data_IF_185137069857
#
_entry.id   IF_185137069857
#
_cell.length_a   1.000
_cell.length_b   1.000
_cell.length_c   1.000
_cell.angle_alpha   90.00
_cell.angle_beta   90.00
_cell.angle_gamma   90.00
#
_symmetry.space_group_name_H-M   'P 1'
#
loop_
_entity.id
_entity.type
_entity.pdbx_description
1 polymer ?
#
# COMPACT_ATOMS: atom_id res chain seq x y z
N UNK A 1 11.24 22.45 -15.61
CA UNK A 1 11.34 23.37 -14.58
C UNK A 1 10.58 24.52 -15.00
N UNK A 2 11.30 25.22 -16.55
CA UNK A 2 10.90 26.64 -16.71
C UNK A 2 9.28 26.60 -17.49
N UNK A 3 8.42 24.96 -17.43
CA UNK A 3 7.07 25.57 -17.54
C UNK A 3 5.76 24.95 -16.50
N UNK A 4 6.27 24.84 -15.27
CA UNK A 4 5.31 24.22 -14.27
C UNK A 4 5.99 24.60 -13.08
N UNK A 5 4.92 24.58 -12.53
CA UNK A 5 5.25 25.17 -10.55
C UNK A 5 5.82 23.76 -9.77
N UNK A 6 5.53 22.72 -10.14
CA UNK A 6 6.18 21.72 -9.69
C UNK A 6 6.05 19.98 -10.54
N UNK A 7 6.69 18.99 -10.27
CA UNK A 7 6.87 18.32 -11.17
C UNK A 7 6.22 16.79 -10.13
N UNK A 8 5.15 16.35 -10.66
CA UNK A 8 4.81 15.10 -9.74
C UNK A 8 5.61 14.29 -11.14
N UNK A 9 6.15 12.91 -10.64
CA UNK A 9 6.88 11.47 -12.01
C UNK A 9 6.91 11.14 -11.04
N UNK A 10 6.65 9.72 -12.46
CA UNK A 10 6.95 8.44 -12.31
C UNK A 10 7.98 8.01 -13.44
N UNK A 11 8.81 6.95 -12.78
CA UNK A 11 9.70 6.46 -13.60
C UNK A 11 9.88 5.28 -13.29
N UNK A 12 10.48 4.34 -14.05
CA UNK A 12 10.91 2.44 -13.61
C UNK A 12 12.02 2.48 -13.03
N UNK A 13 12.96 3.37 -13.26
CA UNK A 13 14.09 3.12 -12.55
C UNK A 13 14.34 3.72 -11.32
N UNK A 14 14.85 3.39 -10.18
CA UNK A 14 15.19 3.57 -8.62
C UNK A 14 15.70 4.71 -8.97
N UNK A 15 15.74 5.44 -7.55
CA UNK A 15 16.41 6.96 -7.94
C UNK A 15 16.22 7.76 -8.77
N UNK A 16 15.48 7.95 -9.82
CA UNK A 16 14.88 8.42 -10.84
C UNK A 16 14.43 10.03 -10.26
N UNK A 17 13.59 9.71 -9.40
CA UNK A 17 12.85 10.69 -8.63
C UNK A 17 14.23 11.80 -7.77
N UNK A 18 14.68 11.21 -7.03
CA UNK A 18 15.87 11.96 -6.59
C UNK A 18 16.70 12.95 -7.27
N UNK A 19 17.25 11.94 -8.51
CA UNK A 19 17.84 12.44 -9.80
C UNK A 19 17.77 13.73 -10.40
N UNK A 20 16.28 13.72 -10.40
CA UNK A 20 15.23 15.06 -11.26
C UNK A 20 15.42 15.88 -10.02
N UNK A 21 14.94 15.77 -8.53
CA UNK A 21 14.75 16.82 -7.64
C UNK A 21 16.61 17.01 -7.68
N UNK A 22 17.32 16.86 -8.00
CA UNK A 22 18.92 17.21 -7.48
C UNK A 22 19.04 18.13 -9.12
N UNK A 23 18.35 18.62 -9.84
CA UNK A 23 18.96 19.48 -11.25
C UNK A 23 17.00 19.86 -11.45
N UNK A 24 15.97 19.42 -10.68
CA UNK A 24 15.14 20.74 -10.98
C UNK A 24 14.71 21.94 -9.70
N UNK A 25 14.63 22.95 -10.52
CA UNK A 25 14.56 24.47 -9.93
C UNK A 25 13.17 24.35 -9.46
N UNK A 26 12.49 23.22 -9.46
CA UNK A 26 10.64 23.26 -8.58
C UNK A 26 10.76 22.01 -8.09
N UNK A 27 9.98 21.81 -7.12
CA UNK A 27 9.63 20.76 -5.71
C UNK A 27 9.50 19.39 -6.94
N UNK A 28 9.89 18.73 -6.61
CA UNK A 28 10.08 16.84 -7.27
C UNK A 28 8.87 16.63 -6.06
N UNK A 29 7.67 15.19 -6.46
CA UNK A 29 6.74 15.10 -5.81
C UNK A 29 7.33 13.06 -7.06
N UNK A 30 7.69 12.30 -5.81
CA UNK A 30 7.84 11.09 -6.06
C UNK A 30 6.58 9.94 -6.11
N UNK A 31 5.70 10.01 -7.28
CA UNK A 31 4.20 9.08 -7.52
C UNK A 31 4.94 7.87 -8.09
N UNK A 32 6.74 7.39 -7.49
CA UNK A 32 6.52 5.90 -7.93
C UNK A 32 8.73 5.63 -8.84
N UNK A 33 9.27 5.63 -8.35
CA UNK A 33 10.59 4.94 -8.67
C UNK A 33 11.10 3.56 -8.55
N UNK A 34 10.88 2.99 -9.81
CA UNK A 34 10.82 1.47 -9.97
C UNK A 34 10.16 0.76 -8.68
N UNK A 35 11.14 -0.52 -8.42
CA UNK A 35 10.84 -0.94 -7.11
C UNK A 35 11.36 0.05 -5.55
N UNK A 36 11.37 1.09 -5.38
CA UNK A 36 12.14 1.82 -4.22
C UNK A 36 10.99 2.28 -3.86
N UNK A 37 10.55 3.43 -4.03
CA UNK A 37 9.52 3.88 -2.90
C UNK A 37 8.29 4.25 -3.61
N UNK A 38 7.21 4.76 -3.66
CA UNK A 38 6.16 5.41 -3.71
C UNK A 38 5.41 6.20 -2.29
N UNK A 39 5.64 7.41 -2.29
CA UNK A 39 5.25 8.04 -0.92
C UNK A 39 4.23 8.88 -0.33
N UNK A 40 3.62 9.09 -1.46
CA UNK A 40 2.52 9.69 -1.71
C UNK A 40 1.66 8.95 -1.43
N UNK A 41 1.63 7.21 -1.76
CA UNK A 41 0.98 6.54 -1.22
C UNK A 41 0.80 5.92 0.11
N UNK A 42 2.21 6.12 0.58
CA UNK A 42 2.19 5.55 1.88
C UNK A 42 1.56 6.66 2.88
N UNK A 43 1.32 7.91 2.85
CA UNK A 43 0.52 9.19 2.97
C UNK A 43 -0.51 8.55 2.98
N UNK A 44 -1.60 7.94 1.97
CA UNK A 44 -2.69 7.72 1.91
C UNK A 44 -2.63 6.42 2.68
N UNK A 45 -1.83 5.18 2.58
CA UNK A 45 -2.37 4.48 3.83
C UNK A 45 -2.68 4.52 4.69
N UNK A 46 -1.60 5.57 5.34
CA UNK A 46 -1.19 5.94 6.86
C UNK A 46 -2.79 6.43 7.18
N UNK A 47 -3.27 7.56 6.30
CA UNK A 47 -4.37 8.35 6.51
C UNK A 47 -5.85 7.00 6.72
N UNK A 48 -5.57 6.09 5.83
CA UNK A 48 -6.71 4.92 5.48
C UNK A 48 -6.55 4.65 6.71
N UNK A 49 -5.44 4.16 8.21
CA UNK A 49 -5.11 3.02 8.52
C UNK A 49 -5.69 4.26 9.70
N UNK A 50 -5.60 5.44 9.50
CA UNK A 50 -6.06 6.28 10.90
C UNK A 50 -7.80 6.07 11.04
N UNK A 51 -8.08 7.13 9.84
CA UNK A 51 -9.31 6.92 9.70
C UNK A 51 -10.34 5.00 9.78
N UNK A 52 -9.82 3.83 9.24
CA UNK A 52 -10.39 2.89 9.51
C UNK A 52 -10.71 2.32 10.83
N UNK A 53 -9.06 3.06 11.67
CA UNK A 53 -9.16 1.98 13.01
C UNK A 53 -9.07 2.81 14.33
N UNK A 54 -9.24 4.41 13.89
CA UNK A 54 -9.27 5.37 14.75
C UNK A 54 -8.17 5.73 15.27
N UNK A 55 -6.63 5.15 14.99
CA UNK A 55 -5.36 4.99 15.32
C UNK A 55 -4.23 5.01 14.57
N UNK A 56 -2.95 5.47 14.70
CA UNK A 56 -1.64 4.87 13.97
C UNK A 56 -0.55 4.59 15.12
N UNK A 57 -0.94 4.35 16.07
CA UNK A 57 -0.13 3.91 17.30
C UNK A 57 -1.08 2.46 17.53
N UNK A 58 -0.22 1.38 18.31
CA UNK A 58 -0.78 0.12 19.09
C UNK A 58 -1.83 -0.79 18.10
N UNK A 59 -1.01 -0.84 17.29
CA UNK A 59 -1.71 -1.99 16.38
C UNK A 59 -1.44 -3.12 15.29
N UNK A 60 -1.52 -4.13 15.24
CA UNK A 60 -1.23 -5.33 14.24
C UNK A 60 -1.06 -4.50 13.20
N UNK A 61 -0.10 -4.86 12.04
CA UNK A 61 -0.18 -5.32 10.68
C UNK A 61 -0.48 -6.29 10.28
N UNK A 62 -0.81 -7.47 9.54
CA UNK A 62 -0.52 -8.50 8.24
C UNK A 62 -0.06 -7.92 7.06
N UNK A 63 0.56 -8.30 6.36
CA UNK A 63 1.16 -7.48 5.08
C UNK A 63 1.36 -9.31 4.26
N UNK A 64 0.18 -9.31 3.35
CA UNK A 64 0.23 -10.32 2.59
C UNK A 64 0.40 -9.89 0.72
N UNK A 65 1.16 -10.99 0.38
CA UNK A 65 1.24 -10.53 -1.57
C UNK A 65 2.62 -10.89 -1.62
N UNK A 66 3.21 -10.28 -2.88
CA UNK A 66 4.48 -9.54 -2.99
C UNK A 66 4.99 -8.75 -2.46
N UNK A 67 5.50 -9.09 -1.15
CA UNK A 67 6.12 -8.09 -0.31
C UNK A 67 7.76 -7.86 -0.95
N UNK A 68 8.22 -8.72 -1.68
CA UNK A 68 9.66 -8.72 -1.74
C UNK A 68 9.51 -7.43 -2.85
N UNK A 69 8.75 -6.90 -3.66
CA UNK A 69 9.00 -6.52 -5.03
C UNK A 69 7.84 -5.23 -4.79
N UNK A 70 7.58 -5.18 -3.28
CA UNK A 70 5.80 -4.42 -3.65
C UNK A 70 6.64 -2.95 -3.07
N UNK A 71 6.93 -1.91 -3.99
CA UNK A 71 7.50 -0.51 -3.10
C UNK A 71 6.37 0.24 -1.83
N UNK A 72 5.40 -0.31 -2.18
CA UNK A 72 4.05 0.32 -1.31
C UNK A 72 4.17 -0.45 0.01
N UNK A 73 4.84 -1.79 0.08
CA UNK A 73 4.78 -2.17 1.36
C UNK A 73 6.05 -2.16 1.87
N UNK A 74 7.29 -1.65 1.18
CA UNK A 74 8.30 -1.11 1.83
C UNK A 74 8.53 0.20 2.16
N UNK A 75 7.52 1.05 1.71
CA UNK A 75 7.74 2.55 1.81
C UNK A 75 6.45 1.95 3.33
N UNK A 76 5.75 1.42 3.15
CA UNK A 76 4.96 1.84 4.48
C UNK A 76 5.81 0.63 5.69
N UNK A 77 6.35 0.04 5.37
CA UNK A 77 6.62 -0.63 6.25
C UNK A 77 8.23 -0.08 7.30
N UNK A 78 8.46 0.61 6.51
CA UNK A 78 9.76 1.48 6.71
C UNK A 78 9.32 2.97 7.41
N UNK A 79 7.66 3.18 7.01
CA UNK A 79 7.19 4.33 7.96
C UNK A 79 6.70 3.99 8.84
N UNK A 80 6.17 3.08 9.48
CA UNK A 80 5.66 2.55 10.29
C UNK A 80 6.41 2.10 11.53
N UNK A 81 7.93 2.63 11.02
CA UNK A 81 9.32 2.62 12.38
C UNK A 81 8.60 3.71 12.64
N UNK A 82 8.47 4.99 12.32
CA UNK A 82 7.97 6.13 13.24
C UNK A 82 7.04 6.38 14.03
N UNK A 83 6.26 5.48 14.05
CA UNK A 83 5.13 5.24 15.10
C UNK A 83 5.30 3.78 16.22
N UNK A 84 4.47 4.34 17.19
CA UNK A 84 4.99 3.72 18.61
C UNK A 84 3.45 2.34 18.63
N UNK A 85 4.69 1.53 19.10
CA UNK A 85 4.09 -0.03 19.46
C UNK A 85 3.08 -0.72 18.44
N UNK A 86 3.64 -0.13 16.57
CA UNK A 86 3.23 -0.94 15.55
C UNK A 86 3.84 -2.09 15.08
N UNK A 87 3.07 -3.82 15.47
CA UNK A 87 3.46 -4.71 15.19
C UNK A 87 3.21 -5.12 13.72
N UNK A 88 4.32 -5.30 13.09
CA UNK A 88 4.70 -5.70 11.78
C UNK A 88 4.32 -7.29 11.45
N UNK A 89 3.19 -7.93 10.95
CA UNK A 89 3.58 -9.08 10.56
C UNK A 89 4.02 -9.17 9.27
N UNK A 90 5.02 -10.06 8.63
CA UNK A 90 4.87 -9.91 7.08
C UNK A 90 5.02 -11.57 7.14
N UNK A 91 3.98 -12.10 6.15
CA UNK A 91 3.90 -13.36 5.67
C UNK A 91 4.01 -13.55 4.18
N UNK A 92 5.32 -14.43 4.06
CA UNK A 92 5.55 -14.98 2.37
C UNK A 92 4.54 -16.31 2.45
N UNK A 93 3.33 -16.32 0.97
CA UNK A 93 2.49 -17.08 1.25
C UNK A 93 3.01 -18.69 0.35
N UNK A 94 4.61 -18.66 -0.18
CA UNK A 94 5.23 -19.45 -0.41
C UNK A 94 5.74 -20.25 1.07
N UNK A 95 5.70 -19.83 1.90
CA UNK A 95 6.27 -20.23 3.32
C UNK A 95 5.61 -20.49 4.09
N UNK A 96 4.15 -20.07 4.92
CA UNK A 96 3.67 -20.46 5.19
C UNK A 96 2.24 -19.79 5.03
N UNK A 97 0.74 -20.19 5.89
CA UNK A 97 -0.31 -19.49 5.41
C UNK A 97 -0.28 -18.38 6.35
N UNK A 98 -0.97 -17.27 5.94
CA UNK A 98 -1.75 -15.90 6.27
C UNK A 98 -2.89 -16.30 7.22
N UNK A 99 -3.94 -17.33 7.42
CA UNK A 99 -4.97 -17.32 7.70
C UNK A 99 -4.46 -17.33 9.51
N UNK A 100 -3.55 -18.20 9.56
CA UNK A 100 -2.90 -18.17 11.23
C UNK A 100 -3.11 -16.76 12.13
N UNK A 101 -2.73 -15.89 11.09
CA UNK A 101 -2.59 -14.18 11.82
C UNK A 101 -3.46 -13.24 11.75
N UNK A 102 -4.80 -13.86 11.17
CA UNK A 102 -6.01 -12.52 10.83
C UNK A 102 -6.56 -12.11 11.68
N UNK A 103 -6.82 -12.71 13.00
CA UNK A 103 -7.79 -12.89 14.63
C UNK A 103 -7.06 -11.43 15.05
N UNK A 104 -5.26 -11.39 14.69
CA UNK A 104 -4.52 -10.59 15.53
C UNK A 104 -4.35 -9.39 14.76
N UNK A 105 -4.74 -9.16 13.76
CA UNK A 105 -3.95 -8.27 12.52
C UNK A 105 -5.46 -7.18 12.54
N UNK A 106 -4.78 -6.36 12.91
CA UNK A 106 -6.15 -4.27 12.85
C UNK A 106 -6.09 -4.39 11.76
N UNK A 107 -4.99 -4.33 10.90
CA UNK A 107 -4.70 -3.76 9.42
C UNK A 107 -4.38 -5.07 8.67
N UNK A 108 -4.94 -5.34 7.32
CA UNK A 108 -4.38 -6.41 6.22
C UNK A 108 -4.35 -5.64 5.28
N UNK A 109 -2.85 -5.79 5.06
CA UNK A 109 -1.81 -5.21 3.86
C UNK A 109 -2.34 -6.50 3.00
N UNK A 110 -2.68 -5.99 1.22
CA UNK A 110 -2.40 -6.80 0.45
C UNK A 110 -2.30 -6.39 -0.69
N UNK A 111 -0.92 -6.94 -1.35
CA UNK A 111 -0.32 -6.47 -2.42
C UNK A 111 -0.55 -7.51 -3.77
N UNK A 112 -0.74 -6.83 -4.59
CA UNK A 112 -0.78 -7.53 -6.35
C UNK A 112 0.52 -8.49 -6.57
N UNK A 113 0.34 -9.48 -7.27
CA UNK A 113 1.36 -10.16 -7.74
C UNK A 113 2.34 -9.50 -9.11
N UNK A 114 3.30 -9.26 -9.19
CA UNK A 114 3.94 -8.97 -10.52
C UNK A 114 4.40 -10.00 -11.19
N UNK A 115 3.03 -10.24 -12.36
CA UNK A 115 3.53 -11.29 -13.27
C UNK A 115 4.81 -11.19 -14.29
N UNK A 116 4.80 -10.03 -14.26
CA UNK A 116 6.52 -10.08 -15.07
C UNK A 116 7.85 -10.65 -14.38
N UNK A 117 7.82 -11.04 -13.12
CA UNK A 117 8.53 -11.42 -12.35
C UNK A 117 8.58 -13.13 -12.38
N UNK A 118 7.62 -13.72 -12.74
CA UNK A 118 7.64 -14.65 -12.86
C UNK A 118 8.10 -15.53 -14.03
N UNK A 119 8.70 -16.57 -14.21
CA UNK A 119 9.66 -17.32 -15.27
C UNK A 119 8.14 -17.89 -16.15
N UNK A 120 7.16 -18.33 -15.12
CA UNK A 120 6.14 -19.11 -15.83
C UNK A 120 4.87 -18.49 -15.14
N UNK A 121 3.88 -18.55 -16.03
CA UNK A 121 2.45 -18.29 -15.76
C UNK A 121 2.04 -18.87 -14.51
N UNK A 122 2.21 -20.31 -14.67
CA UNK A 122 1.69 -21.31 -13.68
C UNK A 122 2.40 -20.51 -12.18
N UNK A 123 3.38 -20.62 -12.40
CA UNK A 123 3.93 -20.33 -10.98
C UNK A 123 3.60 -18.60 -10.43
N UNK A 124 3.23 -18.14 -10.70
CA UNK A 124 2.61 -16.41 -10.76
C UNK A 124 1.15 -17.34 -10.29
N UNK A 125 0.33 -17.60 -10.86
CA UNK A 125 -1.07 -18.34 -10.63
C UNK A 125 -0.97 -19.14 -9.19
N UNK A 126 -0.12 -19.92 -9.26
CA UNK A 126 0.12 -20.34 -7.53
C UNK A 126 0.00 -19.70 -6.64
N UNK A 127 0.99 -18.88 -6.96
CA UNK A 127 1.33 -18.06 -5.99
C UNK A 127 0.44 -17.01 -5.48
N UNK A 128 -0.52 -16.59 -6.47
CA UNK A 128 -1.44 -15.56 -6.22
C UNK A 128 -2.85 -16.44 -5.34
N UNK A 129 -2.91 -17.99 -5.94
CA UNK A 129 -3.71 -18.48 -5.16
C UNK A 129 -3.25 -18.60 -3.32
N UNK A 130 -2.65 -18.82 -3.16
CA UNK A 130 -1.98 -18.89 -2.08
C UNK A 130 -2.24 -17.58 -1.09
N UNK A 131 -2.50 -17.05 -1.37
CA UNK A 131 -2.96 -15.67 -0.60
C UNK A 131 -4.04 -14.91 -1.01
N UNK A 132 -4.94 -15.07 -1.77
CA UNK A 132 -6.15 -15.22 -2.41
C UNK A 132 -7.26 -14.93 -0.77
N UNK A 133 -8.15 -13.82 -1.16
CA UNK A 133 -8.66 -13.90 0.36
C UNK A 133 -10.11 -14.16 -0.01
N UNK A 134 -10.53 -14.92 0.88
CA UNK A 134 -11.78 -15.85 0.79
C UNK A 134 -13.29 -14.96 1.78
N UNK A 135 -14.01 -14.98 1.73
CA UNK A 135 -15.39 -14.79 2.90
C UNK A 135 -14.98 -14.96 4.00
N UNK A 136 -14.33 -16.34 4.24
CA UNK A 136 -14.20 -16.84 5.15
C UNK A 136 -13.23 -16.51 6.09
N UNK A 137 -11.90 -16.36 5.63
CA UNK A 137 -10.99 -15.52 5.85
C UNK A 137 -11.35 -13.97 6.82
N UNK A 138 -12.21 -13.64 5.76
CA UNK A 138 -12.58 -12.13 6.52
C UNK A 138 -13.70 -12.32 7.50
N UNK A 139 -14.17 -13.52 7.82
CA UNK A 139 -15.04 -14.00 8.91
C UNK A 139 -14.11 -14.57 10.03
N UNK A 140 -12.92 -14.62 10.24
CA UNK A 140 -11.98 -14.66 11.14
C UNK A 140 -11.63 -13.82 11.75
N UNK A 141 -11.42 -12.76 10.64
CA UNK A 141 -10.69 -11.28 11.20
C UNK A 141 -11.71 -10.13 11.87
N UNK A 142 -10.44 -9.72 13.03
CA UNK A 142 -11.65 -8.87 14.16
C UNK A 142 -13.05 -8.10 13.52
N UNK A 143 -13.64 -7.95 14.07
CA UNK A 143 -14.64 -6.95 13.63
C UNK A 143 -14.41 -5.37 12.64
N UNK A 144 -13.22 -5.07 13.54
CA UNK A 144 -12.78 -3.48 13.89
C UNK A 144 -12.37 -3.46 12.46
N UNK A 145 -11.31 -4.78 12.24
CA UNK A 145 -10.22 -4.82 10.96
C UNK A 145 -10.64 -3.96 9.70
N UNK A 146 -9.52 -3.87 9.57
CA UNK A 146 -9.81 -3.27 7.52
C UNK A 146 -8.30 -3.74 6.62
N UNK A 147 -9.10 -3.98 5.21
CA UNK A 147 -8.29 -4.30 4.36
C UNK A 147 -8.24 -3.35 3.39
N UNK A 148 -6.58 -3.58 3.28
CA UNK A 148 -5.93 -2.11 2.83
C UNK A 148 -5.24 -2.96 1.52
N UNK A 149 -5.33 -2.08 0.31
CA UNK A 149 -4.83 -2.51 -0.80
C UNK A 149 -4.64 -1.83 -1.74
N UNK A 150 -3.65 -1.21 -2.26
CA UNK A 150 -3.19 -0.23 -3.21
C UNK A 150 -3.94 -0.68 -4.67
N UNK A 151 -4.44 -0.38 -5.40
CA UNK A 151 -5.53 -0.76 -6.17
C UNK A 151 -4.71 -0.27 -7.74
N UNK A 152 -4.75 -1.01 -8.88
CA UNK A 152 -5.61 -2.41 -9.05
C UNK A 152 -5.39 -3.05 -8.24
N UNK A 153 -6.67 -4.38 -8.46
CA UNK A 153 -6.64 -5.51 -8.02
C UNK A 153 -6.79 -6.37 -8.83
N UNK A 154 -6.48 -7.71 -8.66
CA UNK A 154 -6.55 -9.13 -9.28
C UNK A 154 -7.30 -9.99 -8.50
N UNK A 155 -6.98 -11.39 -8.68
CA UNK A 155 -8.02 -12.29 -8.18
C UNK A 155 -7.27 -12.70 -7.06
N UNK A 156 -6.34 -11.97 -6.08
CA UNK A 156 -6.15 -11.54 -4.38
C UNK A 156 -7.19 -11.44 -3.41
N UNK A 157 -7.83 -10.54 -4.48
CA UNK A 157 -8.95 -9.63 -3.66
C UNK A 157 -10.19 -9.92 -4.85
N UNK A 158 -11.31 -10.74 -4.47
CA UNK A 158 -12.20 -11.07 -4.89
C UNK A 158 -13.40 -10.53 -4.90
N UNK A 159 -14.39 -9.91 -5.59
CA UNK A 159 -15.44 -9.21 -5.83
C UNK A 159 -16.48 -9.68 -4.65
N UNK A 160 -16.56 -10.95 -4.17
CA UNK A 160 -17.64 -11.22 -3.16
C UNK A 160 -16.76 -11.09 -1.73
N UNK A 161 -16.16 -10.06 -1.76
CA UNK A 161 -15.76 -9.72 -0.41
C UNK A 161 -15.74 -8.09 -0.47
N UNK A 162 -15.93 -7.44 -1.09
CA UNK A 162 -16.61 -6.22 -1.21
C UNK A 162 -17.65 -5.55 -0.22
N UNK A 163 -18.77 -6.32 -0.48
CA UNK A 163 -19.72 -6.02 0.40
C UNK A 163 -19.21 -6.26 2.22
N UNK A 164 -18.54 -6.40 2.57
CA UNK A 164 -17.79 -6.92 4.12
C UNK A 164 -17.42 -5.49 4.54
N UNK A 165 -17.85 -5.29 6.21
CA UNK A 165 -17.10 -4.38 6.19
C UNK A 165 -15.82 -4.10 6.62
N UNK A 166 -15.17 -5.10 6.57
CA UNK A 166 -13.62 -5.52 6.41
C UNK A 166 -12.62 -4.72 5.30
N UNK A 167 -13.78 -4.76 3.60
CA UNK A 167 -13.52 -4.43 2.82
C UNK A 167 -12.92 -2.54 2.66
N UNK A 168 -11.93 -2.18 2.77
CA UNK A 168 -11.48 -0.75 3.07
C UNK A 168 -10.89 0.13 1.99
N UNK A 169 -10.13 -0.86 0.86
CA UNK A 169 -9.37 -0.28 0.08
C UNK A 169 -10.23 0.21 -1.28
N UNK A 170 -11.52 0.34 -1.14
CA UNK A 170 -12.36 1.46 -1.87
C UNK A 170 -12.14 2.93 -0.89
N UNK A 171 -12.61 3.06 0.48
CA UNK A 171 -12.43 3.68 1.02
C UNK A 171 -11.20 4.70 1.01
N UNK A 172 -10.14 3.73 0.85
CA UNK A 172 -8.66 3.97 0.77
C UNK A 172 -8.55 4.81 -0.46
N UNK A 173 -8.93 4.18 -1.73
CA UNK A 173 -8.27 4.77 -2.80
C UNK A 173 -9.37 6.16 -3.01
N UNK A 174 -10.92 6.40 -2.49
CA UNK A 174 -11.08 7.64 -2.41
C UNK A 174 -10.22 8.73 -1.78
N UNK A 175 -9.82 8.39 -0.96
CA UNK A 175 -9.08 9.66 -0.08
C UNK A 175 -7.74 10.06 -0.94
N UNK A 176 -7.57 8.79 -2.12
CA UNK A 176 -6.38 9.53 -3.09
C UNK A 176 -6.14 10.67 -3.76
N UNK A 177 -7.48 11.70 -3.96
CA UNK A 177 -7.77 12.99 -4.58
C UNK A 177 -7.38 13.52 -3.67
N UNK A 178 -8.15 14.26 -2.04
CA UNK A 178 -7.97 14.78 -1.12
C UNK A 178 -6.60 15.18 -0.69
N UNK A 179 -5.97 13.78 -0.45
CA UNK A 179 -4.82 13.73 0.08
C UNK A 179 -3.61 14.48 -0.31
N UNK A 180 -3.85 13.84 -2.11
CA UNK A 180 -2.53 14.73 -3.20
C UNK A 180 -2.85 16.19 -3.33
N UNK A 181 -4.15 16.41 -3.32
CA UNK A 181 -4.51 17.70 -3.34
C UNK A 181 -3.74 18.49 -2.16
N UNK A 182 -3.85 18.27 -0.84
CA UNK A 182 -3.34 19.01 0.11
C UNK A 182 -1.58 18.55 -0.51
N UNK A 183 -1.14 17.80 -0.19
CA UNK A 183 0.20 17.48 -0.19
C UNK A 183 0.75 18.85 -1.51
N UNK A 184 0.18 18.96 -2.73
CA UNK A 184 0.25 19.73 -4.03
C UNK A 184 -0.20 21.11 -2.78
N UNK A 185 -1.03 21.65 -2.43
CA UNK A 185 -0.92 23.21 -2.09
C UNK A 185 -0.05 23.12 -0.79
N UNK A 186 0.46 22.41 -0.02
CA UNK A 186 1.38 22.57 0.79
C UNK A 186 2.64 22.36 0.31
N UNK A 187 3.13 21.85 -1.18
CA UNK A 187 4.19 21.65 -1.67
C UNK A 187 4.59 23.47 -2.61
N UNK A 188 3.34 24.09 -2.98
CA UNK A 188 3.48 24.90 -3.55
C UNK A 188 3.39 25.97 -3.50
N UNK A 189 3.11 26.16 -1.66
CA UNK A 189 3.32 27.36 -1.11
C UNK A 189 1.56 27.89 -0.66
N UNK A 190 0.64 26.73 -0.80
CA UNK A 190 -0.75 27.82 -0.82
C UNK A 190 -1.65 27.74 0.40
N UNK A 191 -0.90 26.51 1.06
CA UNK A 191 -1.34 26.00 2.10
C UNK A 191 -1.65 27.36 3.44
N UNK A 192 -2.96 27.18 3.94
CA UNK A 192 -3.32 28.20 4.28
C UNK A 192 -3.75 28.14 5.81
#
# INVERSE_FOLDING_TARGET
SNYADAIVMRHPEAGSAKRAAAVASVPVINAGDGANQHPTQTVLDLFAIQQGIGRIDNFTILMIGDLEHSRVAHSLSDTLTLFNDVTQIKVDPRKEKYTSYLNEADIVLVTRVQDERFSNKAEAEQFRQSYTLSVSDVQQMKATAKIIAPLPRTTELPTSIDGLAQAYYFQQASFAVPIRAALLEYVVGVWQ
#
